data_IF_318912470815
#
_entry.id   IF_318912470815
#
_cell.length_a   1.000
_cell.length_b   1.000
_cell.length_c   1.000
_cell.angle_alpha   90.00
_cell.angle_beta   90.00
_cell.angle_gamma   90.00
#
_symmetry.space_group_name_H-M   'P 1'
#
loop_
_entity.id
_entity.type
_entity.pdbx_description
1 polymer ?
#
# COMPACT_ATOMS: atom_id res chain seq x y z
N UNK A 1 19.62 11.10 36.63
CA UNK A 1 21.29 11.32 36.40
C UNK A 1 21.22 10.45 35.10
N UNK A 2 21.07 9.23 35.22
CA UNK A 2 21.87 8.40 34.63
C UNK A 2 20.80 7.71 33.17
N UNK A 3 19.47 7.94 32.95
CA UNK A 3 18.36 8.41 31.69
C UNK A 3 19.14 9.25 30.93
N UNK A 4 19.79 10.32 31.30
CA UNK A 4 19.92 11.87 30.66
C UNK A 4 21.39 11.34 29.95
N UNK A 5 22.41 10.72 30.68
CA UNK A 5 23.47 10.57 30.31
C UNK A 5 23.33 9.38 29.01
N UNK A 6 21.95 7.89 29.26
CA UNK A 6 21.96 7.50 28.22
C UNK A 6 21.27 8.11 26.94
N UNK A 7 20.29 8.86 27.31
CA UNK A 7 19.94 9.61 26.03
C UNK A 7 20.76 10.27 25.52
N UNK A 8 21.80 10.75 26.11
CA UNK A 8 22.95 11.58 25.60
C UNK A 8 24.10 10.76 24.34
N UNK A 9 24.33 9.77 24.86
CA UNK A 9 24.77 8.69 24.52
C UNK A 9 24.35 8.46 22.85
N UNK A 10 22.99 7.88 23.41
CA UNK A 10 22.39 7.12 22.31
C UNK A 10 21.99 8.20 21.57
N UNK A 11 22.13 9.57 21.18
CA UNK A 11 21.46 10.43 20.67
C UNK A 11 22.98 10.39 19.44
N UNK A 12 24.17 9.68 19.83
CA UNK A 12 25.11 9.85 19.03
C UNK A 12 25.16 8.74 18.37
N UNK A 13 24.24 7.49 18.50
CA UNK A 13 24.18 6.65 17.09
C UNK A 13 23.30 6.57 16.68
N UNK A 14 22.69 7.83 16.41
CA UNK A 14 21.45 8.18 15.51
C UNK A 14 21.76 9.21 14.30
N UNK A 15 22.36 9.08 13.10
CA UNK A 15 22.77 10.17 12.23
C UNK A 15 21.74 10.79 11.44
N UNK A 16 19.93 10.33 11.38
CA UNK A 16 19.19 11.48 10.95
C UNK A 16 18.02 10.51 12.09
N UNK A 17 17.04 11.25 11.73
CA UNK A 17 15.97 11.12 11.76
C UNK A 17 14.22 12.47 11.23
N UNK A 18 13.39 11.97 10.79
CA UNK A 18 12.49 12.04 10.02
C UNK A 18 11.28 12.19 10.95
N UNK A 19 10.27 12.91 10.78
CA UNK A 19 8.90 12.82 11.57
C UNK A 19 8.05 13.28 10.75
N UNK A 20 6.77 12.47 10.99
CA UNK A 20 6.10 13.43 9.98
C UNK A 20 4.12 12.82 10.54
N UNK A 21 3.58 13.81 10.47
CA UNK A 21 1.91 13.17 11.06
C UNK A 21 1.39 13.25 9.87
N UNK A 22 0.50 11.77 10.12
CA UNK A 22 0.07 11.46 8.45
C UNK A 22 -1.39 11.53 9.19
N UNK A 23 -2.63 12.12 8.42
CA UNK A 23 -3.83 11.83 8.31
C UNK A 23 -4.50 10.95 7.51
N UNK A 24 -4.90 10.22 7.83
CA UNK A 24 -5.83 9.19 7.05
C UNK A 24 -7.10 9.96 5.99
N UNK A 25 -7.04 9.43 4.58
CA UNK A 25 -8.34 9.68 3.65
C UNK A 25 -9.34 9.01 3.60
N UNK A 26 -10.53 10.36 3.95
CA UNK A 26 -11.67 9.18 4.43
C UNK A 26 -12.39 8.51 3.48
N UNK A 27 -11.52 8.35 1.95
CA UNK A 27 -12.07 7.39 1.30
C UNK A 27 -11.69 6.14 1.20
N UNK A 28 -10.78 5.85 2.07
CA UNK A 28 -10.00 5.13 2.31
C UNK A 28 -11.08 3.76 3.54
N UNK A 29 -11.21 2.46 2.97
CA UNK A 29 -12.07 1.47 4.46
C UNK A 29 -10.95 1.59 5.81
N UNK A 30 -11.86 1.22 6.51
CA UNK A 30 -11.05 0.72 7.72
C UNK A 30 -10.09 -0.27 7.71
N UNK A 31 -9.29 -0.41 7.51
CA UNK A 31 -8.12 -1.77 8.15
C UNK A 31 -8.93 -2.41 8.46
N UNK A 32 -9.41 -4.07 7.74
CA UNK A 32 -9.67 -5.26 8.11
C UNK A 32 -8.47 -6.36 8.62
N UNK A 33 -8.43 -7.23 9.71
CA UNK A 33 -7.29 -8.52 9.48
C UNK A 33 -7.56 -9.14 8.42
N UNK A 34 -6.39 -9.15 7.63
CA UNK A 34 -6.03 -10.10 6.64
C UNK A 34 -5.71 -11.57 6.94
N UNK A 35 -6.23 -12.78 6.65
CA UNK A 35 -5.96 -14.22 6.68
C UNK A 35 -4.56 -14.36 6.09
N UNK A 36 -3.60 -15.02 6.45
CA UNK A 36 -2.77 -15.95 6.13
C UNK A 36 -1.25 -15.20 5.73
N UNK A 37 -0.03 -15.86 5.20
CA UNK A 37 1.05 -14.71 5.21
C UNK A 37 0.35 -13.75 3.77
N UNK A 38 0.77 -12.77 4.50
CA UNK A 38 0.53 -11.52 3.53
C UNK A 38 2.04 -10.63 3.00
N UNK A 39 1.65 -10.17 1.72
CA UNK A 39 2.97 -8.77 1.21
C UNK A 39 2.31 -7.60 1.64
N UNK A 40 2.51 -7.16 1.50
CA UNK A 40 2.67 -5.52 2.28
C UNK A 40 3.75 -4.62 1.08
N UNK A 41 2.79 -3.38 0.66
CA UNK A 41 3.85 -2.60 0.02
C UNK A 41 3.42 -0.92 0.00
N UNK A 42 4.15 -0.88 0.26
CA UNK A 42 3.99 1.16 1.07
C UNK A 42 4.62 1.63 -0.03
N UNK A 43 3.91 2.43 -1.04
CA UNK A 43 3.97 3.62 -1.56
C UNK A 43 4.31 5.04 -1.45
N UNK A 44 5.13 6.03 -1.52
CA UNK A 44 5.07 6.67 -1.11
C UNK A 44 5.28 7.78 -2.20
N UNK A 45 4.17 9.11 -2.60
CA UNK A 45 4.37 10.21 -3.91
C UNK A 45 4.90 10.99 -2.74
N UNK A 46 5.23 12.13 -3.80
CA UNK A 46 5.71 13.60 -3.29
C UNK A 46 4.63 14.19 -4.48
N UNK A 47 3.88 15.10 -3.83
CA UNK A 47 3.18 15.29 -5.14
C UNK A 47 4.06 16.91 -5.61
N UNK A 48 3.39 17.34 -6.67
CA UNK A 48 3.46 18.70 -6.73
C UNK A 48 3.04 19.69 -5.71
N UNK A 49 3.10 20.93 -4.92
CA UNK A 49 2.85 21.64 -4.02
C UNK A 49 1.42 22.92 -4.61
N UNK A 50 0.44 22.24 -3.79
CA UNK A 50 -0.95 22.60 -4.19
C UNK A 50 -1.98 21.50 -4.92
N UNK A 51 -1.53 20.31 -5.64
CA UNK A 51 -1.93 19.24 -6.68
C UNK A 51 -2.49 18.14 -5.70
N UNK A 52 -2.36 18.86 -3.86
CA UNK A 52 -2.98 17.08 -3.19
C UNK A 52 -4.62 17.03 -2.72
N UNK A 53 -5.65 18.13 -3.04
CA UNK A 53 -6.69 17.89 -3.23
C UNK A 53 -7.13 17.32 -4.69
N UNK A 54 -6.90 17.87 -5.56
CA UNK A 54 -7.11 17.31 -6.71
C UNK A 54 -6.73 16.05 -6.96
N UNK A 55 -5.42 15.36 -6.56
CA UNK A 55 -5.08 14.13 -6.64
C UNK A 55 -5.90 13.04 -5.80
N UNK A 56 -6.28 13.36 -4.84
CA UNK A 56 -6.99 12.97 -3.75
C UNK A 56 -8.25 12.54 -4.48
N UNK A 57 -8.91 14.10 -4.87
CA UNK A 57 -10.73 13.50 -5.88
C UNK A 57 -10.66 12.69 -6.77
N UNK A 58 -9.28 12.74 -7.70
CA UNK A 58 -8.76 11.65 -8.72
C UNK A 58 -9.28 10.24 -8.07
N UNK A 59 -8.13 9.77 -7.31
CA UNK A 59 -8.07 8.72 -6.43
C UNK A 59 -9.61 8.47 -5.63
N UNK A 60 -10.26 9.47 -5.07
CA UNK A 60 -11.48 8.65 -4.26
C UNK A 60 -12.56 8.28 -5.66
N UNK A 61 -12.42 8.50 -6.46
CA UNK A 61 -13.16 7.62 -7.58
C UNK A 61 -12.48 6.65 -8.25
N UNK A 62 -11.23 6.26 -8.30
CA UNK A 62 -10.43 4.88 -8.83
C UNK A 62 -10.28 3.85 -7.69
N UNK A 63 -10.51 4.23 -6.17
CA UNK A 63 -9.77 3.27 -5.23
C UNK A 63 -10.42 2.00 -4.91
N UNK A 64 -12.01 2.20 -5.19
CA UNK A 64 -13.03 1.34 -5.34
C UNK A 64 -12.40 0.41 -6.17
N UNK A 65 -11.77 -0.04 -7.02
CA UNK A 65 -11.03 -1.33 -7.87
C UNK A 65 -10.15 -2.20 -7.07
N UNK A 66 -9.53 -1.15 -6.43
CA UNK A 66 -8.69 -1.69 -5.10
C UNK A 66 -9.20 -2.47 -4.28
N UNK A 67 -10.12 -1.83 -3.62
CA UNK A 67 -10.54 -2.31 -2.60
C UNK A 67 -11.49 -3.69 -2.58
N UNK A 68 -12.38 -3.21 -3.78
CA UNK A 68 -12.72 -4.86 -4.47
C UNK A 68 -12.04 -6.48 -4.66
N UNK A 69 -10.69 -5.86 -5.23
CA UNK A 69 -9.36 -6.56 -4.84
C UNK A 69 -8.74 -6.95 -3.46
N UNK A 70 -9.92 -5.78 -2.63
CA UNK A 70 -8.99 -6.54 -1.23
C UNK A 70 -7.49 -5.89 -1.30
N UNK A 71 -7.16 -4.73 -1.95
CA UNK A 71 -5.82 -4.44 -1.57
C UNK A 71 -4.89 -3.23 -1.03
N UNK A 72 -6.49 -2.51 -1.06
CA UNK A 72 -6.25 -1.17 -0.03
C UNK A 72 -6.01 -1.42 1.24
N UNK A 73 -5.18 -1.34 1.99
CA UNK A 73 -5.16 -1.37 3.51
C UNK A 73 -4.92 0.32 4.76
N UNK A 74 -4.38 1.21 3.89
CA UNK A 74 -4.41 2.11 4.68
C UNK A 74 -3.88 3.17 3.31
N UNK A 75 -4.53 4.67 3.50
CA UNK A 75 -3.96 5.72 2.69
C UNK A 75 -4.12 7.24 3.61
N UNK A 76 -2.78 7.66 3.51
CA UNK A 76 -2.71 8.65 4.33
C UNK A 76 -2.03 9.38 3.61
N UNK A 77 -2.21 10.98 4.32
CA UNK A 77 -1.32 12.40 3.75
C UNK A 77 -0.82 13.36 5.15
N UNK A 78 0.44 13.85 4.52
CA UNK A 78 1.40 14.31 5.55
C UNK A 78 0.33 15.87 5.74
N UNK A 79 0.66 15.73 7.64
CA UNK A 79 -0.13 17.08 7.85
C UNK A 79 1.19 17.69 8.25
N UNK A 80 2.16 16.80 9.42
CA UNK A 80 3.17 17.74 9.56
C UNK A 80 4.51 17.24 9.06
N UNK A 81 5.73 17.83 9.13
CA UNK A 81 6.98 17.74 8.27
C UNK A 81 7.16 17.86 6.80
N UNK A 82 7.13 16.74 6.29
CA UNK A 82 7.51 17.10 4.64
C UNK A 82 6.22 16.56 4.22
N UNK A 83 5.63 17.96 3.78
CA UNK A 83 4.60 18.35 3.22
C UNK A 83 4.38 17.85 1.37
N UNK A 84 2.67 17.73 1.11
CA UNK A 84 2.30 17.19 -0.41
C UNK A 84 3.33 15.61 -0.59
N UNK A 85 3.06 15.06 0.61
CA UNK A 85 3.26 13.40 0.46
C UNK A 85 2.01 12.56 1.02
N UNK A 86 2.03 11.50 0.28
CA UNK A 86 0.79 10.84 0.57
C UNK A 86 1.46 9.54 0.47
N UNK A 87 0.81 8.79 1.37
CA UNK A 87 1.81 7.14 1.43
C UNK A 87 0.43 6.31 1.60
N UNK A 88 0.46 5.05 0.60
CA UNK A 88 -0.61 3.79 0.34
C UNK A 88 0.21 2.77 0.63
N UNK A 89 -0.45 2.15 1.66
CA UNK A 89 0.17 0.62 1.99
C UNK A 89 -1.31 0.06 1.19
N UNK A 90 -0.74 -1.08 0.49
CA UNK A 90 -1.05 -2.06 0.17
C UNK A 90 -0.66 -3.58 0.47
N UNK A 91 -2.01 -4.73 0.75
CA UNK A 91 -1.46 -5.78 0.88
C UNK A 91 -2.49 -6.60 0.31
N UNK A 92 -1.82 -8.11 0.18
CA UNK A 92 -2.55 -9.09 -0.41
C UNK A 92 -2.12 -10.20 0.34
N UNK A 93 -2.88 -11.17 0.23
CA UNK A 93 -2.58 -12.64 0.94
C UNK A 93 -1.01 -13.07 -0.31
N UNK A 94 -0.36 -14.33 0.86
CA UNK A 94 0.49 -14.97 -0.18
C UNK A 94 0.00 -16.37 -0.22
N UNK A 95 0.40 -16.95 -1.47
CA UNK A 95 -0.56 -17.72 -1.53
C UNK A 95 0.76 -18.84 -0.60
N UNK A 96 0.21 -20.49 0.32
CA UNK A 96 1.20 -20.95 0.53
C UNK A 96 1.94 -21.84 -0.65
N UNK A 97 3.78 -21.85 -0.80
CA UNK A 97 4.05 -22.12 -1.97
C UNK A 97 3.52 -23.74 -1.52
N UNK A 98 3.28 -24.68 -2.52
CA UNK A 98 3.44 -25.84 -2.10
C UNK A 98 2.11 -27.14 -2.06
N UNK A 99 0.74 -26.84 -2.26
CA UNK A 99 -0.36 -26.96 -2.30
C UNK A 99 -0.90 -27.59 -3.59
N UNK A 100 0.36 -28.58 -4.28
CA UNK A 100 -0.90 -29.37 -5.49
C UNK A 100 -2.15 -29.01 -5.68
N UNK A 101 -2.54 -28.71 -6.79
CA UNK A 101 -4.51 -28.62 -7.12
C UNK A 101 -4.75 -30.17 -7.17
N UNK A 102 -4.97 -31.19 -6.02
CA UNK A 102 -5.79 -32.76 -6.26
C UNK A 102 -6.76 -31.99 -7.18
N UNK A 103 -6.68 -32.83 -8.20
CA UNK A 103 -7.81 -32.66 -9.49
C UNK A 103 -9.39 -32.54 -8.77
N UNK A 104 -10.21 -32.33 -10.10
CA UNK A 104 -11.61 -32.32 -9.56
C UNK A 104 -12.14 -31.36 -11.11
N UNK A 105 -12.33 -32.25 -11.58
CA UNK A 105 -13.23 -31.48 -13.02
C UNK A 105 -14.61 -30.52 -12.71
N UNK A 106 -14.64 -29.17 -13.07
CA UNK A 106 -15.65 -28.82 -12.95
C UNK A 106 -15.48 -27.23 -12.94
N UNK A 107 -16.46 -26.70 -13.84
CA UNK A 107 -16.02 -25.55 -14.46
C UNK A 107 -16.63 -24.39 -13.51
N UNK A 108 -15.92 -23.74 -12.50
CA UNK A 108 -16.64 -22.63 -11.59
C UNK A 108 -15.35 -21.25 -11.18
N UNK A 109 -16.27 -20.26 -10.89
CA UNK A 109 -15.99 -19.32 -12.44
C UNK A 109 -14.34 -18.50 -12.02
N UNK A 110 -14.34 -17.15 -12.70
CA UNK A 110 -13.47 -16.29 -13.13
C UNK A 110 -13.21 -15.42 -11.89
N UNK A 111 -12.25 -16.31 -11.10
CA UNK A 111 -11.92 -15.50 -9.44
C UNK A 111 -10.71 -15.22 -9.44
N UNK A 112 -10.17 -13.90 -10.06
CA UNK A 112 -9.03 -13.61 -9.55
C UNK A 112 -8.28 -14.23 -8.31
N UNK A 113 -6.95 -14.73 -8.59
CA UNK A 113 -6.23 -15.14 -7.21
C UNK A 113 -6.27 -13.79 -6.08
N UNK A 114 -6.63 -14.17 -4.85
CA UNK A 114 -7.05 -13.84 -3.49
C UNK A 114 -5.83 -13.40 -2.62
N UNK A 115 -4.45 -13.64 -3.35
CA UNK A 115 -2.88 -13.90 -3.06
C UNK A 115 -1.89 -13.27 -3.88
N UNK A 116 -0.96 -12.75 -3.56
CA UNK A 116 0.23 -12.73 -4.22
C UNK A 116 1.29 -14.38 -4.36
N UNK A 117 1.15 -14.63 -5.19
CA UNK A 117 2.38 -16.35 -4.95
C UNK A 117 3.13 -15.45 -5.18
N UNK A 118 3.82 -14.72 -5.55
CA UNK A 118 5.37 -14.30 -6.05
C UNK A 118 5.04 -13.02 -6.21
N UNK A 119 6.19 -12.21 -7.09
CA UNK A 119 6.26 -11.14 -7.64
C UNK A 119 5.47 -10.68 -8.96
N UNK A 120 5.76 -12.02 -9.50
CA UNK A 120 4.61 -12.06 -11.45
C UNK A 120 3.44 -11.83 -10.93
N UNK A 121 2.54 -12.45 -9.80
CA UNK A 121 1.00 -12.72 -9.89
C UNK A 121 0.93 -11.12 -9.01
N UNK A 122 2.09 -10.27 -8.14
CA UNK A 122 1.88 -9.47 -8.35
C UNK A 122 1.54 -8.35 -9.24
N UNK A 123 2.95 -8.21 -10.17
CA UNK A 123 2.59 -7.55 -11.78
C UNK A 123 1.01 -7.73 -12.35
N UNK A 124 0.76 -9.38 -12.80
CA UNK A 124 -0.17 -9.54 -12.87
C UNK A 124 -1.47 -8.74 -12.57
N UNK A 125 -1.52 -8.82 -11.30
CA UNK A 125 -2.68 -8.64 -10.36
C UNK A 125 -3.00 -6.58 -10.58
N UNK A 126 -1.33 -6.15 -10.92
CA UNK A 126 -1.50 -4.62 -10.66
C UNK A 126 -1.95 -4.46 -12.21
N UNK A 127 -1.23 -4.79 -13.61
CA UNK A 127 -1.78 -4.82 -14.68
C UNK A 127 -3.54 -4.88 -14.75
N UNK A 128 -3.90 -6.08 -14.26
CA UNK A 128 -5.36 -6.80 -13.95
C UNK A 128 -6.26 -4.89 -13.84
N UNK A 129 -5.58 -3.78 -13.17
CA UNK A 129 -6.32 -2.74 -12.93
C UNK A 129 -6.71 -1.83 -14.12
N UNK A 130 -4.99 -1.95 -15.24
CA UNK A 130 -5.87 -1.69 -16.62
C UNK A 130 -6.83 -2.40 -17.19
N UNK A 131 -7.71 -2.66 -16.56
CA UNK A 131 -8.60 -3.69 -17.66
C UNK A 131 -9.69 -3.12 -16.76
N UNK A 132 -9.86 -2.30 -16.05
CA UNK A 132 -10.96 -1.16 -15.71
C UNK A 132 -11.20 -0.52 -16.06
N UNK A 133 -12.13 0.35 -16.54
CA UNK A 133 -13.02 1.24 -16.80
C UNK A 133 -12.72 2.40 -15.83
N UNK A 134 -11.81 3.71 -16.49
CA UNK A 134 -11.65 4.78 -15.58
C UNK A 134 -10.44 4.59 -15.03
N UNK A 135 -10.01 3.15 -14.72
CA UNK A 135 -8.34 3.11 -14.14
C UNK A 135 -7.31 3.98 -15.22
N UNK A 136 -7.31 3.69 -16.28
CA UNK A 136 -6.88 4.50 -17.27
C UNK A 136 -6.93 6.41 -17.12
N UNK A 137 -7.85 6.39 -17.10
CA UNK A 137 -8.22 7.96 -16.71
C UNK A 137 -7.73 8.67 -15.72
N UNK A 138 -7.88 7.43 -14.16
CA UNK A 138 -7.55 8.26 -13.24
C UNK A 138 -5.92 8.22 -13.07
N UNK A 139 -5.07 7.43 -13.52
CA UNK A 139 -4.20 7.18 -13.99
C UNK A 139 -3.00 8.51 -14.59
N UNK A 140 -3.83 8.81 -15.77
CA UNK A 140 -3.83 9.86 -16.68
C UNK A 140 -3.52 11.21 -15.62
N UNK A 141 -5.00 11.76 -14.97
CA UNK A 141 -5.06 12.97 -14.09
C UNK A 141 -4.06 12.84 -12.85
N UNK A 142 -3.18 11.51 -11.93
CA UNK A 142 -2.79 11.44 -11.25
C UNK A 142 -1.30 12.03 -11.11
N UNK A 143 -0.71 10.79 -12.12
CA UNK A 143 0.77 10.82 -12.42
C UNK A 143 1.17 11.82 -12.70
N UNK A 144 0.84 13.09 -13.77
CA UNK A 144 1.57 14.23 -13.81
C UNK A 144 1.79 15.02 -12.66
N UNK A 145 0.83 14.79 -11.70
CA UNK A 145 0.94 15.39 -10.47
C UNK A 145 2.12 15.02 -9.70
N UNK A 146 2.68 14.11 -9.90
CA UNK A 146 3.73 13.31 -8.43
C UNK A 146 4.94 13.51 -9.02
N UNK A 147 6.12 14.11 -8.62
CA UNK A 147 7.27 14.55 -8.75
C UNK A 147 8.18 13.72 -8.59
N UNK A 148 7.97 13.12 -6.97
CA UNK A 148 8.58 11.22 -7.21
C UNK A 148 7.87 10.34 -6.67
N UNK A 149 8.19 8.86 -6.77
CA UNK A 149 7.16 7.99 -6.49
C UNK A 149 8.31 6.66 -5.58
N UNK A 150 8.54 6.24 -4.47
CA UNK A 150 9.00 5.54 -4.25
C UNK A 150 8.09 4.38 -3.30
N UNK A 151 8.65 3.15 -3.82
CA UNK A 151 7.98 1.70 -3.26
C UNK A 151 8.60 0.46 -2.99
N UNK A 152 8.36 0.08 -1.40
CA UNK A 152 9.02 -0.91 -0.85
C UNK A 152 7.89 -2.13 -0.61
N UNK A 153 8.68 -3.21 -0.58
CA UNK A 153 8.05 -4.97 -0.38
C UNK A 153 8.21 -4.92 1.24
N UNK A 154 7.21 -4.98 1.55
CA UNK A 154 7.54 -5.70 3.08
C UNK A 154 6.74 -7.10 3.48
N UNK A 155 7.53 -8.20 4.09
CA UNK A 155 6.67 -9.57 4.43
C UNK A 155 6.94 -9.22 5.82
N UNK A 156 5.39 -9.18 6.69
CA UNK A 156 5.71 -8.94 7.92
C UNK A 156 6.33 -10.74 8.94
N UNK A 157 6.93 -10.25 9.96
CA UNK A 157 6.77 -11.47 10.68
C UNK A 157 6.01 -12.20 10.72
N UNK A 158 6.01 -13.89 11.21
CA UNK A 158 4.91 -14.74 11.78
C UNK A 158 3.81 -14.20 12.69
N UNK A 159 4.50 -13.48 13.87
CA UNK A 159 4.49 -12.98 14.69
C UNK A 159 3.63 -11.90 15.02
N UNK A 160 3.66 -11.07 13.64
CA UNK A 160 2.99 -9.84 12.90
C UNK A 160 1.36 -9.65 13.14
N UNK A 161 0.82 -8.96 14.23
CA UNK A 161 -1.01 -8.63 14.21
C UNK A 161 -1.37 -8.41 12.09
N UNK A 162 -0.04 -8.36 11.59
CA UNK A 162 -0.57 -8.08 10.03
C UNK A 162 -0.50 -9.58 8.95
N UNK A 163 -0.27 -10.75 9.61
CA UNK A 163 -0.82 -11.79 9.05
C UNK A 163 -2.14 -12.58 9.24
#
# INVERSE_FOLDING_TARGET
QEYLDFRKERSRMLLSRRNQLLLEFSFWNEPQPRQGPNIYELRTYKLKPGTMIEWGNNWARAIKYRQENQEAVGGFFSQIGELYVVHHLWGKGRHPWGTPSLGGSGCQPRHLPTAYRDLQSREETRNAAWRKRGWDENVYYTVPLIRTMESRIMIPLKISPLQ
#
